data_IF_181885258684
#
_entry.id   IF_181885258684
#
_cell.length_a   1.000
_cell.length_b   1.000
_cell.length_c   1.000
_cell.angle_alpha   90.00
_cell.angle_beta   90.00
_cell.angle_gamma   90.00
#
_symmetry.space_group_name_H-M   'P 1'
#
loop_
_entity.id
_entity.type
_entity.pdbx_description
1 polymer ?
#
# COMPACT_ATOMS: atom_id res chain seq x y z
N UNK A 1 7.35 -9.73 17.23
CA UNK A 1 6.65 -10.92 17.15
C UNK A 1 5.55 -11.30 16.30
N UNK A 2 5.34 -11.19 15.55
CA UNK A 2 4.03 -11.81 14.48
C UNK A 2 3.60 -13.30 15.44
N UNK A 3 2.43 -12.92 15.60
CA UNK A 3 1.70 -13.91 16.31
C UNK A 3 1.60 -15.21 15.25
N UNK A 4 1.99 -16.52 15.56
CA UNK A 4 2.22 -17.61 14.76
C UNK A 4 0.54 -18.14 14.25
N UNK A 5 -0.15 -17.45 13.39
CA UNK A 5 -0.92 -18.40 12.56
C UNK A 5 0.13 -18.98 11.24
N UNK A 6 0.17 -20.01 10.45
CA UNK A 6 1.69 -20.78 9.68
C UNK A 6 1.57 -20.35 8.44
N UNK A 7 2.48 -19.10 8.76
CA UNK A 7 2.69 -18.63 7.19
C UNK A 7 4.37 -19.71 6.74
N UNK A 8 3.99 -20.46 6.16
CA UNK A 8 4.74 -21.31 5.40
C UNK A 8 5.09 -20.50 4.85
N UNK A 9 7.11 -20.48 4.79
CA UNK A 9 7.62 -19.98 3.12
C UNK A 9 7.45 -21.17 2.46
N UNK A 10 6.62 -21.11 1.12
CA UNK A 10 6.38 -21.70 0.61
C UNK A 10 7.47 -22.25 -0.77
N UNK A 11 7.93 -23.42 -0.84
CA UNK A 11 8.06 -23.83 -1.95
C UNK A 11 7.89 -24.25 -3.19
N UNK A 12 8.61 -24.13 -4.34
CA UNK A 12 8.04 -24.74 -5.36
C UNK A 12 6.97 -26.16 -5.36
N UNK A 13 7.31 -26.76 -4.48
CA UNK A 13 6.09 -27.74 -4.04
C UNK A 13 4.74 -27.66 -3.30
N UNK A 14 4.79 -26.69 -2.14
CA UNK A 14 3.54 -26.51 -1.87
C UNK A 14 2.94 -25.63 -1.88
N UNK A 15 3.18 -24.75 -3.54
CA UNK A 15 2.13 -23.77 -4.05
C UNK A 15 2.84 -23.69 -5.46
N UNK A 16 3.01 -24.33 -6.00
CA UNK A 16 3.51 -24.82 -7.80
C UNK A 16 3.25 -23.25 -8.89
N UNK A 17 1.46 -23.21 -8.85
CA UNK A 17 0.94 -22.59 -9.32
C UNK A 17 1.74 -20.95 -8.73
N UNK A 18 1.44 -20.34 -7.78
CA UNK A 18 1.25 -19.27 -7.44
C UNK A 18 3.20 -18.45 -6.94
N UNK A 19 4.03 -19.92 -6.78
CA UNK A 19 5.14 -19.67 -6.86
C UNK A 19 5.74 -19.56 -8.87
N UNK A 20 5.34 -20.32 -9.68
CA UNK A 20 5.47 -19.89 -11.07
C UNK A 20 5.01 -18.77 -11.75
N UNK A 21 3.73 -18.58 -11.19
CA UNK A 21 3.38 -17.14 -11.24
C UNK A 21 4.02 -15.93 -11.06
N UNK A 22 4.71 -15.70 -9.52
CA UNK A 22 5.25 -14.86 -9.14
C UNK A 22 6.71 -14.86 -10.17
N UNK A 23 7.40 -16.15 -10.14
CA UNK A 23 9.00 -16.36 -10.75
C UNK A 23 8.50 -15.16 -12.07
N UNK A 24 7.33 -16.09 -12.74
CA UNK A 24 7.70 -15.43 -14.50
C UNK A 24 7.44 -13.73 -14.30
N UNK A 25 6.45 -12.96 -13.15
CA UNK A 25 6.38 -11.90 -13.46
C UNK A 25 7.65 -10.93 -12.20
N UNK A 26 8.65 -11.97 -11.63
CA UNK A 26 10.01 -11.27 -11.17
C UNK A 26 10.18 -11.08 -12.27
N UNK A 27 11.11 -12.42 -12.97
CA UNK A 27 11.89 -12.38 -14.26
C UNK A 27 11.44 -11.06 -15.19
N UNK A 28 10.01 -10.95 -15.55
CA UNK A 28 9.66 -9.66 -16.04
C UNK A 28 9.72 -8.12 -15.60
N UNK A 29 9.68 -8.40 -14.64
CA UNK A 29 9.50 -6.98 -13.77
C UNK A 29 11.50 -6.37 -13.91
N UNK A 30 12.36 -7.58 -13.77
CA UNK A 30 13.79 -7.51 -13.59
C UNK A 30 13.96 -7.82 -12.39
N UNK A 31 13.59 -8.27 -11.47
CA UNK A 31 13.66 -8.60 -10.05
C UNK A 31 14.16 -10.02 -9.68
N UNK A 32 15.06 -10.24 -8.50
CA UNK A 32 15.52 -11.08 -7.77
C UNK A 32 13.75 -11.63 -7.46
N UNK A 33 13.88 -13.45 -7.37
CA UNK A 33 12.87 -14.07 -6.92
C UNK A 33 12.76 -13.86 -5.83
N UNK A 34 11.43 -13.19 -4.99
CA UNK A 34 11.19 -12.61 -4.15
C UNK A 34 10.57 -14.13 -3.36
N UNK A 35 10.83 -14.21 -1.81
CA UNK A 35 10.21 -15.17 -1.12
C UNK A 35 8.89 -15.33 -1.08
N UNK A 36 8.05 -16.26 -1.14
CA UNK A 36 6.67 -16.27 -1.92
C UNK A 36 5.68 -16.96 0.02
N UNK A 37 4.87 -16.31 0.41
CA UNK A 37 4.08 -17.28 1.56
C UNK A 37 2.50 -16.99 1.25
N UNK A 38 1.64 -18.27 1.56
CA UNK A 38 0.44 -18.17 1.72
C UNK A 38 0.01 -17.63 3.75
N UNK A 39 -0.68 -17.15 3.48
CA UNK A 39 -1.16 -16.90 5.01
C UNK A 39 -2.74 -17.48 5.17
N UNK A 40 -3.43 -18.47 5.77
CA UNK A 40 -4.53 -18.69 6.04
C UNK A 40 -5.41 -17.53 6.64
N UNK A 41 -6.22 -16.93 5.61
CA UNK A 41 -6.87 -15.80 6.13
C UNK A 41 -7.57 -15.99 4.88
N UNK A 42 -9.43 -15.44 5.37
CA UNK A 42 -10.54 -15.55 4.62
C UNK A 42 -10.42 -13.98 3.89
N UNK A 43 -10.13 -13.09 4.69
CA UNK A 43 -10.04 -11.90 4.01
C UNK A 43 -9.11 -11.63 2.70
N UNK A 44 -9.63 -11.29 2.03
CA UNK A 44 -9.30 -11.42 0.31
C UNK A 44 -7.87 -10.53 0.37
N UNK A 45 -6.63 -10.64 0.45
CA UNK A 45 -5.52 -9.51 0.61
C UNK A 45 -4.30 -10.30 -0.34
N UNK A 46 -3.26 -9.34 -0.76
CA UNK A 46 -2.06 -10.15 -0.98
C UNK A 46 -1.38 -8.46 -0.56
N UNK A 47 -0.10 -8.50 0.13
CA UNK A 47 1.24 -7.55 -0.58
C UNK A 47 2.70 -7.40 -0.41
N UNK A 48 3.45 -7.06 -0.36
CA UNK A 48 5.08 -7.36 -0.54
C UNK A 48 5.57 -6.50 0.82
N UNK A 49 6.57 -7.09 0.93
CA UNK A 49 7.13 -6.33 2.17
C UNK A 49 8.63 -6.61 1.83
N UNK A 50 9.50 -6.29 2.26
CA UNK A 50 11.00 -6.13 2.20
C UNK A 50 12.12 -4.42 2.46
N UNK A 51 13.24 -4.80 2.59
CA UNK A 51 14.04 -3.55 3.04
C UNK A 51 14.08 -3.31 1.34
N UNK A 52 14.50 -4.22 0.90
CA UNK A 52 15.00 -4.18 -0.95
C UNK A 52 14.61 -5.19 -1.70
N UNK A 53 14.73 -5.17 -3.23
CA UNK A 53 14.19 -6.43 -4.12
C UNK A 53 15.00 -7.58 -3.76
N UNK A 54 16.01 -7.56 -3.50
CA UNK A 54 17.35 -8.59 -3.03
C UNK A 54 16.54 -8.94 -1.79
N UNK A 55 15.45 -9.17 -0.63
CA UNK A 55 15.16 -9.13 0.12
C UNK A 55 13.89 -8.61 0.37
N UNK A 56 13.36 -9.16 -0.76
CA UNK A 56 11.40 -8.50 -0.86
C UNK A 56 11.06 -9.82 -0.53
N UNK A 57 9.79 -10.04 -0.02
CA UNK A 57 8.73 -11.07 0.07
C UNK A 57 7.20 -10.56 -0.43
N UNK A 58 6.52 -11.93 -0.68
CA UNK A 58 5.29 -11.54 -1.55
C UNK A 58 4.08 -11.81 -0.33
N UNK A 59 3.15 -12.10 -0.30
CA UNK A 59 2.25 -13.37 0.12
C UNK A 59 0.66 -13.06 0.05
N UNK A 60 -0.16 -13.63 -0.06
CA UNK A 60 -1.36 -13.93 -0.53
C UNK A 60 -2.02 -14.60 0.26
N UNK A 61 -2.97 -14.14 0.65
CA UNK A 61 -4.00 -15.01 1.57
C UNK A 61 -5.08 -16.12 0.88
N UNK A 62 -5.67 -17.03 1.80
CA UNK A 62 -6.34 -18.43 0.92
C UNK A 62 -7.76 -17.51 0.82
N UNK A 63 -7.90 -16.65 1.39
CA UNK A 63 -9.29 -15.84 0.69
C UNK A 63 -9.09 -15.30 -0.99
N UNK A 64 -7.71 -14.56 -0.96
CA UNK A 64 -7.59 -13.88 -2.32
C UNK A 64 -7.36 -14.79 -3.36
N UNK A 65 -7.25 -15.69 -3.93
CA UNK A 65 -7.06 -17.21 -4.00
C UNK A 65 -8.24 -17.81 -4.35
N UNK A 66 -9.22 -17.82 -3.24
CA UNK A 66 -10.46 -18.14 -3.68
C UNK A 66 -11.05 -17.22 -4.69
N UNK A 67 -11.38 -15.89 -4.41
CA UNK A 67 -11.85 -14.69 -4.98
C UNK A 67 -11.47 -14.78 -6.00
N UNK A 68 -10.34 -14.62 -6.80
CA UNK A 68 -9.75 -14.39 -8.10
C UNK A 68 -9.01 -15.18 -9.19
N UNK A 69 -9.31 -15.44 -10.10
CA UNK A 69 -9.14 -15.82 -11.11
C UNK A 69 -8.18 -15.69 -11.32
N UNK A 70 -6.67 -17.00 -11.64
CA UNK A 70 -5.41 -17.25 -11.74
C UNK A 70 -4.71 -15.68 -12.31
N UNK A 71 -5.79 -15.44 -13.57
CA UNK A 71 -6.11 -14.10 -14.83
C UNK A 71 -5.51 -12.81 -13.62
N UNK A 72 -6.55 -13.09 -12.74
CA UNK A 72 -7.00 -11.47 -11.87
C UNK A 72 -5.82 -11.45 -10.64
N UNK A 73 -5.53 -12.47 -10.03
CA UNK A 73 -4.20 -12.94 -9.15
C UNK A 73 -3.19 -12.44 -10.26
N UNK A 74 -2.70 -12.73 -11.20
CA UNK A 74 -1.59 -12.39 -11.89
C UNK A 74 -1.37 -10.82 -12.04
N UNK A 75 -2.59 -9.81 -12.37
CA UNK A 75 -2.68 -8.61 -11.99
C UNK A 75 -1.55 -8.09 -10.83
N UNK A 76 -2.60 -8.96 -9.58
CA UNK A 76 -2.58 -8.09 -8.21
C UNK A 76 -0.89 -8.71 -7.97
N UNK A 77 -0.02 -9.56 -8.40
CA UNK A 77 1.12 -9.81 -7.80
C UNK A 77 1.82 -9.19 -9.05
N UNK A 78 1.39 -8.72 -9.80
CA UNK A 78 2.46 -7.92 -10.41
C UNK A 78 2.26 -6.64 -10.31
N UNK A 79 1.29 -6.12 -9.42
CA UNK A 79 1.05 -4.25 -8.29
C UNK A 79 1.67 -4.83 -7.59
N UNK A 80 2.32 -5.59 -6.83
CA UNK A 80 2.78 -5.84 -5.30
C UNK A 80 4.35 -5.68 -5.99
N UNK A 81 4.79 -6.64 -6.68
CA UNK A 81 5.93 -6.57 -7.10
C UNK A 81 6.70 -5.36 -7.94
N UNK A 82 5.79 -4.54 -8.21
CA UNK A 82 6.14 -3.31 -8.93
C UNK A 82 6.01 -2.14 -7.57
N UNK A 83 5.44 -2.05 -6.59
CA UNK A 83 6.02 -1.77 -5.23
C UNK A 83 7.43 -2.19 -4.81
N UNK A 84 7.54 -3.53 -5.19
CA UNK A 84 8.99 -3.76 -4.94
C UNK A 84 9.95 -3.17 -5.41
N UNK A 85 9.96 -3.15 -6.62
CA UNK A 85 10.76 -2.66 -7.94
C UNK A 85 10.71 -0.94 -7.79
N UNK A 86 9.72 -0.17 -7.03
CA UNK A 86 10.09 1.20 -6.89
C UNK A 86 10.32 1.90 -5.55
N UNK A 87 10.89 0.64 -5.05
CA UNK A 87 11.16 0.60 -3.32
C UNK A 87 10.22 1.48 -2.47
N UNK A 88 9.19 1.23 -3.18
CA UNK A 88 8.11 1.94 -2.05
C UNK A 88 7.84 1.85 -0.66
N UNK A 89 8.32 0.99 0.14
CA UNK A 89 8.52 0.38 1.58
C UNK A 89 9.51 1.71 1.99
N UNK A 90 10.36 1.57 1.33
CA UNK A 90 12.02 3.08 1.87
C UNK A 90 11.36 4.11 1.34
N UNK A 91 10.28 4.55 0.52
CA UNK A 91 9.60 5.72 0.14
C UNK A 91 8.99 5.95 1.22
N UNK A 92 7.88 5.14 1.69
CA UNK A 92 6.95 5.13 2.59
C UNK A 92 7.74 5.55 4.01
N UNK A 93 8.66 4.97 4.56
CA UNK A 93 9.53 5.34 5.86
C UNK A 93 9.76 6.52 5.84
N UNK A 94 10.87 6.73 4.26
CA UNK A 94 11.63 8.43 4.56
C UNK A 94 10.38 9.09 4.95
N UNK A 95 8.88 8.88 4.09
CA UNK A 95 8.58 10.12 4.86
C UNK A 95 7.55 10.26 6.00
N UNK A 96 7.31 8.98 5.87
CA UNK A 96 6.34 8.64 7.78
C UNK A 96 7.76 9.25 8.44
N UNK A 97 9.34 9.40 8.63
CA UNK A 97 10.07 9.58 9.21
C UNK A 97 10.13 11.51 8.92
N UNK A 98 9.93 11.87 8.27
CA UNK A 98 9.89 13.40 7.49
C UNK A 98 9.00 13.40 8.35
N UNK A 99 7.84 13.26 8.22
CA UNK A 99 6.18 13.88 8.75
C UNK A 99 6.38 13.50 10.57
N UNK A 100 6.83 12.65 10.80
CA UNK A 100 7.75 12.58 12.65
C UNK A 100 7.97 13.44 12.90
N UNK A 101 9.36 14.16 11.75
CA UNK A 101 10.19 14.95 13.02
C UNK A 101 9.40 16.55 12.79
N UNK A 102 9.10 17.07 11.20
CA UNK A 102 8.16 18.17 11.79
C UNK A 102 6.88 18.71 12.18
N UNK A 103 6.36 17.04 12.93
CA UNK A 103 5.48 17.28 14.23
C UNK A 103 6.33 17.00 15.33
N UNK A 104 7.59 16.71 15.40
CA UNK A 104 8.09 16.73 16.73
C UNK A 104 9.01 18.11 16.93
N UNK A 105 9.17 18.65 15.78
CA UNK A 105 9.76 20.18 15.90
C UNK A 105 8.75 21.16 16.23
N UNK A 106 7.57 21.20 15.63
CA UNK A 106 6.75 21.83 15.88
C UNK A 106 6.24 21.58 17.27
N UNK A 107 6.07 20.61 17.83
CA UNK A 107 5.77 20.42 19.38
C UNK A 107 7.30 21.09 20.32
N UNK A 108 8.44 20.86 20.36
CA UNK A 108 9.79 21.41 20.84
C UNK A 108 9.58 22.94 20.65
N UNK A 109 9.59 23.75 19.36
CA UNK A 109 9.21 24.74 19.25
C UNK A 109 8.21 25.61 19.89
N UNK A 110 7.41 24.65 20.25
CA UNK A 110 5.89 25.58 21.63
C UNK A 110 6.62 25.19 22.93
N UNK A 111 7.27 24.66 23.24
CA UNK A 111 8.04 24.14 24.64
C UNK A 111 8.91 25.39 24.74
N UNK A 112 9.93 25.71 23.83
CA UNK A 112 10.83 26.51 23.92
C UNK A 112 10.33 27.69 23.72
N UNK A 113 9.65 27.54 23.29
CA UNK A 113 8.46 29.69 22.74
C UNK A 113 8.21 30.09 23.80
N UNK A 114 7.62 29.07 25.00
CA UNK A 114 6.65 29.55 26.34
C UNK A 114 8.29 29.98 26.93
N UNK A 115 9.20 29.81 27.22
CA UNK A 115 10.35 30.07 27.94
C UNK A 115 11.46 31.44 27.36
N UNK A 116 11.18 32.12 26.67
CA UNK A 116 11.67 33.44 26.64
C UNK A 116 12.13 34.29 27.52
N UNK A 117 13.48 34.17 27.85
CA UNK A 117 13.58 34.77 29.35
C UNK A 117 13.81 36.76 29.32
N UNK A 118 13.34 36.85 28.02
CA UNK A 118 13.00 38.49 27.69
C UNK A 118 11.96 38.75 27.63
N UNK A 119 10.91 38.20 28.55
CA UNK A 119 9.55 38.88 28.94
C UNK A 119 8.93 39.14 27.63
N UNK A 120 8.71 38.55 25.87
CA UNK A 120 8.26 38.62 25.26
C UNK A 120 7.03 37.26 24.89
N UNK A 121 6.04 37.39 25.35
CA UNK A 121 5.22 36.54 25.28
C UNK A 121 4.93 36.32 23.58
N UNK A 122 5.38 35.05 23.10
CA UNK A 122 5.17 34.92 21.85
C UNK A 122 3.25 34.83 21.68
N UNK A 123 3.19 35.12 20.37
CA UNK A 123 1.47 34.96 20.21
C UNK A 123 0.95 33.69 20.45
N UNK A 124 0.18 33.47 21.18
CA UNK A 124 -0.59 32.40 21.99
C UNK A 124 -1.14 31.81 20.61
N UNK A 125 -1.80 32.38 19.74
CA UNK A 125 -2.52 32.27 18.85
C UNK A 125 -1.94 31.51 17.74
N UNK A 126 -0.45 32.04 17.07
CA UNK A 126 0.44 31.60 16.01
C UNK A 126 0.86 30.51 16.71
N UNK A 127 1.18 29.76 17.92
CA UNK A 127 1.86 28.65 18.44
C UNK A 127 0.50 27.62 18.61
N UNK A 128 -0.72 27.91 19.01
CA UNK A 128 -1.77 26.88 18.34
C UNK A 128 -1.56 26.62 16.94
N UNK A 129 -2.13 27.32 15.76
CA UNK A 129 -2.02 27.55 14.49
C UNK A 129 -1.14 26.49 13.88
N UNK A 130 0.45 26.49 14.56
CA UNK A 130 1.70 25.73 14.32
C UNK A 130 1.22 24.43 15.15
N UNK A 131 0.71 24.18 16.39
CA UNK A 131 0.44 23.00 16.54
C UNK A 131 0.10 22.04 16.03
N UNK A 132 -1.61 22.77 15.41
CA UNK A 132 -2.33 22.01 14.45
C UNK A 132 -2.29 21.67 12.76
N UNK A 133 -1.63 22.92 12.38
CA UNK A 133 -1.11 22.84 10.83
C UNK A 133 0.14 22.13 10.71
N UNK A 134 1.00 22.32 11.19
CA UNK A 134 2.35 21.38 10.90
C UNK A 134 1.86 19.81 11.07
N UNK A 135 0.95 19.18 11.93
CA UNK A 135 0.78 17.52 11.40
C UNK A 135 -0.29 17.44 10.28
N UNK A 136 -0.78 18.28 10.38
CA UNK A 136 -2.03 18.53 9.44
C UNK A 136 -1.70 18.52 7.85
N UNK A 137 -0.76 19.32 7.91
CA UNK A 137 0.17 19.56 6.66
C UNK A 137 0.83 18.49 6.36
N UNK A 138 1.74 17.46 7.59
CA UNK A 138 2.92 16.32 7.55
C UNK A 138 1.98 15.30 6.47
N UNK A 139 1.01 14.90 7.11
CA UNK A 139 -0.33 14.12 7.14
C UNK A 139 -0.51 14.14 5.42
N UNK A 140 -0.74 15.20 5.11
CA UNK A 140 -1.74 15.62 3.49
C UNK A 140 -0.40 15.54 3.00
N UNK A 141 0.78 15.54 2.95
CA UNK A 141 2.03 15.66 1.91
C UNK A 141 2.53 13.84 2.30
N UNK A 142 2.26 13.62 3.01
CA UNK A 142 2.33 11.64 3.30
C UNK A 142 1.08 11.02 2.26
N UNK A 143 0.05 11.58 2.92
CA UNK A 143 -1.02 10.58 1.71
C UNK A 143 -0.66 11.12 0.44
N UNK A 144 -0.29 12.54 0.06
CA UNK A 144 -0.50 12.52 -1.44
C UNK A 144 0.69 11.97 -2.00
N UNK A 145 1.47 11.37 -1.17
CA UNK A 145 3.14 10.58 -1.78
C UNK A 145 2.55 9.16 -2.14
N UNK A 146 1.57 8.46 -0.87
CA UNK A 146 1.05 7.38 -0.51
C UNK A 146 -0.13 7.46 -2.27
N UNK A 147 -0.55 7.93 -2.25
CA UNK A 147 -1.67 7.77 -4.14
C UNK A 147 -0.91 7.71 -4.87
N UNK A 148 -0.19 8.68 -5.00
CA UNK A 148 0.58 8.56 -6.16
C UNK A 148 1.35 7.89 -6.55
N UNK A 149 2.18 6.87 -5.35
CA UNK A 149 2.56 5.39 -5.63
C UNK A 149 1.75 4.25 -6.04
N UNK A 150 0.26 4.12 -5.56
CA UNK A 150 -0.62 3.54 -5.78
C UNK A 150 -0.96 3.66 -7.13
N UNK A 151 -0.49 4.87 -7.95
CA UNK A 151 -0.91 4.96 -9.16
C UNK A 151 0.58 4.25 -9.99
N UNK A 152 1.66 4.57 -9.50
CA UNK A 152 2.52 3.87 -10.41
C UNK A 152 3.00 2.86 -10.05
N UNK A 153 2.27 2.26 -9.06
CA UNK A 153 1.93 0.21 -8.87
C UNK A 153 1.24 -0.08 -9.75
N UNK A 154 0.11 0.57 -10.32
CA UNK A 154 -1.10 0.38 -10.80
C UNK A 154 -0.61 0.35 -12.14
N UNK A 155 0.80 1.45 -12.77
CA UNK A 155 0.73 1.32 -13.97
C UNK A 155 1.96 -0.13 -14.34
N UNK A 156 2.94 0.14 -13.46
CA UNK A 156 3.75 -0.84 -13.37
C UNK A 156 3.44 -2.31 -13.27
N UNK A 157 2.10 -2.30 -12.48
CA UNK A 157 1.70 -3.85 -12.42
C UNK A 157 0.97 -3.88 -13.66
N UNK A 158 0.39 -3.13 -14.73
CA UNK A 158 -0.28 -2.96 -15.65
C UNK A 158 0.92 -3.44 -16.68
N UNK A 159 1.99 -2.98 -16.87
CA UNK A 159 2.85 -3.49 -17.53
C UNK A 159 3.83 -4.63 -17.06
N UNK A 160 4.01 -5.01 -16.02
CA UNK A 160 4.40 -6.13 -15.79
C UNK A 160 3.79 -7.51 -16.61
N UNK A 161 2.47 -7.17 -15.66
CA UNK A 161 1.34 -8.59 -16.09
C UNK A 161 1.02 -8.39 -17.60
N UNK A 162 1.43 -7.57 -18.43
CA UNK A 162 1.11 -7.06 -19.52
C UNK A 162 -0.66 -7.07 -19.98
N UNK A 163 -1.41 -6.66 -18.36
CA UNK A 163 -3.17 -7.09 -18.68
C UNK A 163 -3.94 -6.07 -17.59
N UNK A 164 -3.71 -4.74 -17.93
CA UNK A 164 -4.24 -3.88 -16.86
C UNK A 164 -5.68 -3.80 -16.58
N UNK A 165 -6.78 -4.69 -17.90
CA UNK A 165 -8.13 -5.14 -17.50
C UNK A 165 -7.86 -6.31 -16.30
N UNK A 166 -7.15 -6.83 -16.07
CA UNK A 166 -7.38 -8.38 -15.62
C UNK A 166 -7.21 -7.28 -13.61
N UNK A 167 -6.30 -6.53 -13.73
CA UNK A 167 -5.77 -5.70 -12.43
C UNK A 167 -7.12 -4.67 -12.06
N UNK A 168 -7.77 -4.30 -13.21
CA UNK A 168 -8.68 -3.58 -12.80
C UNK A 168 -10.13 -4.42 -12.20
N UNK A 169 -10.34 -5.89 -13.04
CA UNK A 169 -11.21 -6.65 -12.81
C UNK A 169 -10.95 -7.61 -11.26
N UNK A 170 -9.97 -7.79 -10.69
CA UNK A 170 -9.31 -8.25 -9.32
C UNK A 170 -9.45 -6.94 -8.67
N UNK A 171 -9.20 -5.83 -8.30
CA UNK A 171 -9.70 -4.63 -7.92
C UNK A 171 -11.46 -4.17 -6.92
N UNK A 172 -11.66 -4.58 -8.07
CA UNK A 172 -13.29 -4.46 -7.95
C UNK A 172 -14.05 -5.86 -7.10
N UNK A 173 -13.98 -7.04 -7.60
CA UNK A 173 -13.82 -8.00 -6.85
C UNK A 173 -13.40 -7.91 -5.37
N UNK A 174 -12.26 -7.20 -5.15
CA UNK A 174 -11.92 -6.86 -3.57
C UNK A 174 -12.63 -6.15 -3.00
N UNK A 175 -12.79 -5.12 -3.76
CA UNK A 175 -13.16 -4.00 -3.25
C UNK A 175 -15.01 -4.69 -2.75
N UNK A 176 -15.68 -5.40 -3.94
CA UNK A 176 -17.26 -5.73 -3.48
C UNK A 176 -17.18 -7.03 -2.43
N UNK A 177 -15.94 -7.51 -2.26
CA UNK A 177 -15.67 -8.48 -1.28
C UNK A 177 -15.87 -7.83 0.26
N UNK A 178 -15.07 -6.56 0.69
CA UNK A 178 -15.22 -5.54 1.27
C UNK A 178 -16.20 -5.44 1.86
N UNK A 179 -17.18 -5.32 0.91
CA UNK A 179 -17.87 -4.09 1.48
C UNK A 179 -19.49 -5.55 2.44
N UNK A 180 -19.10 -6.47 1.69
CA UNK A 180 -19.66 -7.42 2.42
C UNK A 180 -19.64 -8.43 3.46
N UNK A 181 -18.46 -8.29 4.35
CA UNK A 181 -17.62 -8.81 4.98
C UNK A 181 -16.95 -8.77 5.95
N UNK A 182 -17.80 -8.19 7.48
CA UNK A 182 -17.01 -8.04 8.74
C UNK A 182 -15.65 -8.32 8.66
N UNK A 183 -14.48 -7.23 8.70
CA UNK A 183 -13.44 -7.30 9.01
C UNK A 183 -12.90 -7.63 10.09
N UNK A 184 -12.88 -8.76 11.10
CA UNK A 184 -12.62 -9.01 12.35
C UNK A 184 -11.04 -9.05 12.74
N UNK A 185 -10.62 -9.61 11.58
CA UNK A 185 -8.59 -9.58 11.55
C UNK A 185 -8.31 -7.90 11.76
N UNK A 186 -9.09 -6.84 11.24
CA UNK A 186 -8.40 -5.16 11.44
C UNK A 186 -8.57 -5.20 13.15
N UNK A 187 -10.01 -5.45 13.48
CA UNK A 187 -9.68 -5.31 14.77
C UNK A 187 -9.14 -5.77 16.00
N UNK A 188 -8.33 -6.92 15.33
CA UNK A 188 -7.22 -6.90 16.47
C UNK A 188 -5.36 -6.48 16.35
N UNK A 189 -5.97 -6.08 14.54
CA UNK A 189 -4.21 -5.47 14.20
C UNK A 189 -4.15 -4.46 13.28
N UNK A 190 -4.61 -3.30 14.18
CA UNK A 190 -5.08 -1.99 13.53
C UNK A 190 -3.91 -1.58 12.73
N UNK A 191 -2.56 -1.94 13.09
CA UNK A 191 -1.17 -1.63 12.16
C UNK A 191 -1.34 -2.68 11.12
N UNK A 192 -1.84 -3.73 10.80
CA UNK A 192 -1.42 -4.14 9.39
C UNK A 192 -2.56 -3.29 8.32
N UNK A 193 -4.09 -2.61 8.81
CA UNK A 193 -4.57 -1.88 8.14
C UNK A 193 -3.47 -0.89 6.46
N UNK A 194 -3.05 -0.82 6.95
CA UNK A 194 -2.16 0.45 5.94
C UNK A 194 -1.41 -0.58 5.19
N UNK A 195 -1.36 -1.96 5.15
CA UNK A 195 -0.88 -2.93 4.27
C UNK A 195 -1.39 -3.40 2.93
N UNK A 196 -2.74 -3.33 3.45
CA UNK A 196 -3.92 -4.13 2.62
C UNK A 196 -4.53 -2.94 1.55
N UNK A 197 -4.80 -4.06 0.71
CA UNK A 197 -5.19 -3.13 -0.57
C UNK A 197 -6.12 -2.40 -0.90
N UNK A 198 -7.29 -2.85 0.23
CA UNK A 198 -8.57 -2.03 0.85
C UNK A 198 -8.33 -1.69 1.93
N UNK A 199 -8.49 -0.02 2.65
CA UNK A 199 -8.47 -0.16 3.72
C UNK A 199 -9.98 -0.16 4.69
N UNK A 200 -10.07 -0.80 5.23
CA UNK A 200 -11.70 -0.96 6.05
C UNK A 200 -12.27 0.09 6.66
N UNK A 201 -11.25 0.70 7.50
CA UNK A 201 -11.62 2.20 8.57
C UNK A 201 -12.16 3.35 7.35
N UNK A 202 -12.18 2.92 6.13
CA UNK A 202 -12.68 4.14 5.30
C UNK A 202 -14.35 4.12 4.97
N UNK A 203 -15.04 3.74 5.36
CA UNK A 203 -16.34 3.53 5.06
C UNK A 203 -17.58 4.84 5.62
N UNK A 204 -16.94 5.68 5.14
CA UNK A 204 -18.11 7.07 5.33
C UNK A 204 -16.87 8.39 5.02
N UNK A 205 -17.37 9.40 4.21
CA UNK A 205 -17.06 10.76 3.71
C UNK A 205 -16.05 11.16 3.80
N UNK A 206 -15.83 11.74 5.11
CA UNK A 206 -14.58 12.38 5.69
C UNK A 206 -13.74 11.81 5.90
N UNK A 207 -13.29 10.15 6.08
CA UNK A 207 -12.72 9.22 5.97
C UNK A 207 -11.72 9.15 4.91
N UNK A 208 -12.41 8.92 3.79
CA UNK A 208 -11.90 9.13 2.24
C UNK A 208 -10.76 10.17 2.12
N UNK A 209 -11.34 11.41 2.63
CA UNK A 209 -10.45 12.17 2.60
C UNK A 209 -8.38 11.77 3.03
N UNK A 210 -8.51 10.94 4.45
CA UNK A 210 -7.59 10.35 5.25
C UNK A 210 -7.30 9.36 4.38
N UNK A 211 -7.66 8.61 3.32
CA UNK A 211 -7.36 7.17 3.15
C UNK A 211 -5.98 7.60 2.45
N UNK A 212 -5.08 6.16 2.84
CA UNK A 212 -3.92 6.29 2.23
C UNK A 212 -3.63 5.50 0.94
N UNK A 213 -4.90 4.96 0.09
CA UNK A 213 -5.16 4.42 -0.86
C UNK A 213 -6.17 5.46 -1.54
N UNK A 214 -6.06 5.98 -2.72
CA UNK A 214 -6.57 6.25 -4.27
C UNK A 214 -8.08 5.83 -4.45
N UNK A 215 -9.25 6.56 -4.56
CA UNK A 215 -10.59 6.04 -4.74
C UNK A 215 -10.36 4.81 -5.58
N UNK A 216 -10.99 3.76 -5.32
CA UNK A 216 -11.04 2.45 -6.10
C UNK A 216 -11.67 2.36 -7.73
N UNK A 217 -12.27 3.66 -7.63
CA UNK A 217 -13.13 3.94 -8.98
C UNK A 217 -12.32 5.08 -9.81
N UNK A 218 -11.30 5.36 -9.59
CA UNK A 218 -10.23 6.48 -10.28
C UNK A 218 -9.09 5.41 -10.45
N UNK A 219 -8.63 4.31 -9.90
CA UNK A 219 -7.55 3.26 -10.03
C UNK A 219 -8.39 2.70 -11.50
N UNK A 220 -9.57 1.79 -11.09
CA UNK A 220 -10.10 1.09 -12.44
C UNK A 220 -10.09 1.45 -13.67
N UNK A 221 -10.83 2.71 -13.15
CA UNK A 221 -10.68 3.95 -14.61
C UNK A 221 -9.75 3.83 -15.44
N UNK A 222 -8.28 4.55 -14.67
CA UNK A 222 -7.18 4.35 -15.32
C UNK A 222 -7.05 3.10 -15.78
N UNK A 223 -6.44 2.42 -15.07
CA UNK A 223 -6.41 0.80 -15.66
C UNK A 223 -7.02 0.25 -17.18
N UNK A 224 -8.67 0.83 -16.70
CA UNK A 224 -9.07 0.60 -18.22
C UNK A 224 -9.00 1.55 -19.39
N UNK A 225 -8.36 2.80 -19.17
CA UNK A 225 -7.96 3.45 -19.90
C UNK A 225 -7.05 3.41 -20.77
N UNK A 226 -6.12 2.55 -20.02
CA UNK A 226 -4.56 1.96 -20.29
C UNK A 226 -4.86 0.78 -21.36
N UNK A 227 -5.84 -0.29 -20.91
CA UNK A 227 -6.14 -1.04 -21.56
C UNK A 227 -6.49 -0.74 -23.19
N UNK A 228 -7.56 0.31 -23.21
CA UNK A 228 -8.33 0.73 -23.90
C UNK A 228 -7.15 1.28 -25.14
N UNK A 229 -6.35 1.58 -24.76
CA UNK A 229 -5.56 2.52 -25.65
C UNK A 229 -3.73 1.92 -26.00
N UNK A 230 -3.75 0.34 -25.29
CA UNK A 230 -2.91 -0.10 -25.64
C UNK A 230 -1.05 0.40 -25.23
N UNK A 231 -1.20 1.58 -24.47
CA UNK A 231 0.04 2.52 -24.02
C UNK A 231 0.64 1.53 -22.91
N UNK A 232 1.69 0.48 -23.33
CA UNK A 232 2.28 -0.29 -22.60
C UNK A 232 3.96 0.64 -22.84
N UNK A 233 3.80 1.93 -21.94
CA UNK A 233 5.24 1.77 -22.00
C UNK A 233 6.44 0.64 -21.65
N UNK A 234 6.74 -0.28 -22.67
CA UNK A 234 8.13 -1.12 -22.43
C UNK A 234 7.99 -2.30 -23.48
N UNK A 235 7.12 -1.96 -24.82
CA UNK A 235 7.16 -3.12 -25.96
C UNK A 235 7.87 -2.43 -27.09
N UNK A 236 9.00 -1.98 -26.96
CA UNK A 236 10.12 -1.72 -27.95
C UNK A 236 11.08 -2.44 -27.31
#
# INVERSE_FOLDING_TARGET
>A
SFPTRRSSDLDERSAPQLYALVQELADKAGLPMPKVFVIEEDAPNAFATGRNPEHASVAATTGILRVLSSRELRGVMAHELAHVKHRDILISTVAATMAGAISALANLAMFAGGRNSEGRQGNPLASLLVMFLAPLAASLIQMSISRAREYEADRGGAEISADPEALAQALQKIHAYSQGTPFQAIERHPETAQMMIINPLTAGGVAQLFSTHPPMEERVARLISMAKNGVYPGAE
#
